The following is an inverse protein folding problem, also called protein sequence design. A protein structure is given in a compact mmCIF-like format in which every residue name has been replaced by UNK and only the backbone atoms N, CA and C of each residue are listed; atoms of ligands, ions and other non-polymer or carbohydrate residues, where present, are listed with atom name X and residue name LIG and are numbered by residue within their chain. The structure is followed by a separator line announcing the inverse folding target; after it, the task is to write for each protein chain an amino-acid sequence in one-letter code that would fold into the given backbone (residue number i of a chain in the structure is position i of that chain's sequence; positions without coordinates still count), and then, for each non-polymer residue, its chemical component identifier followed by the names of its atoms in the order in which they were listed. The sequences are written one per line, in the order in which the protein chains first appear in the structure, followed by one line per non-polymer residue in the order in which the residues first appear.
data_IF_488095661991
#
_entry.id   IF_488095661991
#
_cell.length_a   1.000
_cell.length_b   1.000
_cell.length_c   1.000
_cell.angle_alpha   90.00
_cell.angle_beta   90.00
_cell.angle_gamma   90.00
#
_symmetry.space_group_name_H-M   'P 1'
#
loop_
_entity.id
_entity.type
_entity.pdbx_description
1 polymer ?
#
# COMPACT_ATOMS: atom_id res chain seq x y z
N UNK A 1 11.00 0.22 0.51
CA UNK A 1 11.98 1.45 0.98
C UNK A 1 11.40 2.45 1.73
N UNK A 2 11.97 3.14 3.03
CA UNK A 2 11.19 4.22 3.14
C UNK A 2 11.42 5.43 2.39
N UNK A 3 12.32 5.93 1.79
CA UNK A 3 12.26 7.16 0.99
C UNK A 3 11.19 7.00 -0.19
N UNK A 4 11.02 5.86 -0.78
CA UNK A 4 9.37 6.00 -1.46
C UNK A 4 8.52 5.89 -0.82
N UNK A 5 7.96 5.03 0.31
CA UNK A 5 7.06 5.39 1.53
C UNK A 5 6.88 7.05 1.52
N UNK A 6 8.14 7.83 2.02
CA UNK A 6 7.73 8.36 1.97
C UNK A 6 7.26 10.25 0.78
N UNK A 7 8.01 9.66 -0.30
CA UNK A 7 7.49 10.00 -1.52
C UNK A 7 5.91 10.02 -1.75
N UNK A 8 5.49 8.89 -1.66
CA UNK A 8 3.78 8.40 -1.45
C UNK A 8 3.16 9.06 -0.64
N UNK A 9 3.64 9.19 0.81
CA UNK A 9 2.94 9.78 1.68
C UNK A 9 2.80 11.54 1.43
N UNK A 10 4.07 12.26 0.61
CA UNK A 10 3.47 13.59 0.11
C UNK A 10 2.97 13.64 -0.61
N UNK A 11 2.76 13.00 -1.79
CA UNK A 11 1.86 13.08 -3.05
C UNK A 11 1.08 12.69 -3.32
N UNK A 12 0.11 11.38 -2.55
CA UNK A 12 -1.18 10.77 -2.84
C UNK A 12 -1.73 10.20 -1.12
N UNK A 13 -2.60 10.00 -1.15
CA UNK A 13 -3.24 9.82 -0.25
C UNK A 13 -3.22 7.88 0.51
N UNK A 14 -2.08 7.72 1.22
CA UNK A 14 -2.05 6.47 2.13
C UNK A 14 -2.70 5.84 2.87
N UNK A 15 -3.39 4.77 3.37
CA UNK A 15 -3.53 3.78 3.79
C UNK A 15 -2.48 2.87 4.11
N UNK A 16 -2.90 1.86 5.70
CA UNK A 16 -1.44 1.28 6.19
C UNK A 16 -2.58 0.28 6.92
N UNK A 17 -1.80 -1.14 6.87
CA UNK A 17 -2.09 -2.40 7.45
C UNK A 17 -1.00 -2.71 7.98
N UNK A 18 -1.10 -3.50 9.43
CA UNK A 18 -0.19 -4.12 10.26
C UNK A 18 -0.75 -5.94 9.84
N UNK A 19 0.55 -6.56 9.25
CA UNK A 19 -0.23 -8.30 9.02
C UNK A 19 -0.02 -8.79 10.59
N UNK A 20 0.60 -8.26 11.82
CA UNK A 20 0.94 -8.80 12.93
C UNK A 20 -0.80 -8.61 13.65
N UNK A 21 -1.39 -7.95 13.08
CA UNK A 21 -3.27 -7.20 13.55
C UNK A 21 -4.01 -8.36 12.85
N UNK A 22 -3.51 -9.37 11.59
CA UNK A 22 -4.28 -10.31 10.77
C UNK A 22 -4.89 -11.20 12.04
N UNK A 23 -6.44 -11.57 11.71
CA UNK A 23 -6.89 -12.78 12.74
C UNK A 23 -6.28 -13.90 11.83
N UNK A 24 -5.77 -14.79 13.15
CA UNK A 24 -5.49 -16.55 12.85
C UNK A 24 -6.01 -16.99 11.92
N UNK A 25 -7.65 -17.25 11.63
CA UNK A 25 -8.18 -17.61 10.59
C UNK A 25 -8.42 -16.91 9.46
N UNK A 26 -8.01 -16.18 9.28
CA UNK A 26 -7.71 -15.43 7.80
C UNK A 26 -6.36 -15.63 7.18
N UNK A 27 -5.22 -16.09 8.38
CA UNK A 27 -3.72 -16.03 8.07
C UNK A 27 -4.00 -17.76 7.65
N UNK A 28 -4.37 -18.59 8.18
CA UNK A 28 -4.34 -19.79 7.93
C UNK A 28 -4.95 -19.86 6.72
N UNK A 29 -5.87 -19.41 6.30
CA UNK A 29 -6.85 -19.13 4.94
C UNK A 29 -5.76 -18.51 3.77
N UNK A 30 -5.32 -19.46 2.73
CA UNK A 30 -4.52 -18.83 1.93
C UNK A 30 -5.19 -17.80 0.73
N UNK A 31 -4.19 -16.71 0.63
CA UNK A 31 -5.42 -15.54 -0.56
C UNK A 31 -6.61 -14.78 0.27
N UNK A 32 -6.09 -14.82 1.30
CA UNK A 32 -7.24 -13.84 2.10
C UNK A 32 -6.41 -12.54 2.69
N UNK A 33 -4.86 -12.46 3.54
CA UNK A 33 -4.38 -11.43 3.97
C UNK A 33 -4.17 -10.30 3.25
N UNK A 34 -4.34 -10.00 2.26
CA UNK A 34 -4.27 -9.32 0.95
C UNK A 34 -5.33 -8.43 1.07
N UNK A 35 -6.84 -8.98 1.07
CA UNK A 35 -8.16 -8.83 0.56
C UNK A 35 -8.17 -8.11 2.38
N UNK A 36 -8.15 -9.00 3.31
CA UNK A 36 -8.34 -8.14 4.90
C UNK A 36 -7.81 -6.84 4.96
N UNK A 37 -6.44 -7.10 4.72
CA UNK A 37 -5.39 -5.55 4.66
C UNK A 37 -5.75 -4.64 4.19
N UNK A 38 -6.45 -5.01 2.80
CA UNK A 38 -6.78 -3.80 2.46
C UNK A 38 -8.04 -3.49 2.74
N UNK A 39 -8.79 -3.86 2.98
CA UNK A 39 -10.45 -3.82 3.74
C UNK A 39 -10.16 -3.15 5.07
N UNK A 40 -9.30 -3.09 5.84
CA UNK A 40 -8.69 -2.53 7.30
C UNK A 40 -8.23 -1.09 6.69
N UNK A 41 -7.39 -1.02 5.74
CA UNK A 41 -6.81 -0.01 5.27
C UNK A 41 -7.64 1.09 4.57
N UNK A 42 -9.02 0.57 3.87
CA UNK A 42 -9.61 1.49 3.15
C UNK A 42 -10.99 1.43 4.01
N UNK A 43 -11.06 1.18 5.11
CA UNK A 43 -12.13 1.16 6.04
C UNK A 43 -11.58 2.31 7.55
N UNK A 44 -10.41 2.76 6.75
CA UNK A 44 -9.93 4.16 7.84
C UNK A 44 -9.78 5.27 6.75
N UNK A 45 -9.82 4.91 5.54
CA UNK A 45 -9.09 5.68 4.15
C UNK A 45 -9.73 5.50 3.05
N UNK A 46 -10.99 5.75 3.19
CA UNK A 46 -11.59 5.16 2.08
C UNK A 46 -11.13 5.65 0.53
N UNK A 47 -10.32 6.75 0.68
CA UNK A 47 -10.19 7.12 -1.00
C UNK A 47 -8.35 6.80 -0.86
N UNK A 48 -8.13 5.87 -0.29
CA UNK A 48 -6.34 6.04 -0.79
C UNK A 48 -5.92 4.85 -1.88
N UNK A 49 -5.03 6.11 -2.55
CA UNK A 49 -4.17 5.75 -3.97
C UNK A 49 -3.63 4.16 -3.74
N UNK A 50 -2.99 4.41 -2.28
CA UNK A 50 -1.64 3.77 -1.72
C UNK A 50 -2.32 3.00 -0.94
N UNK A 51 -1.47 1.59 -0.60
CA UNK A 51 -1.74 1.10 0.29
C UNK A 51 -0.41 0.51 1.37
N UNK A 52 0.22 0.65 2.20
CA UNK A 52 1.36 -0.04 2.59
C UNK A 52 1.25 -1.10 3.35
N UNK A 53 2.43 -1.93 3.69
CA UNK A 53 2.38 -2.82 4.97
C UNK A 53 3.41 -3.04 4.86
N UNK A 54 4.48 -3.55 6.47
CA UNK A 54 5.84 -3.50 6.37
C UNK A 54 5.75 -4.96 6.96
N UNK A 55 5.33 -6.16 6.30
CA UNK A 55 5.51 -7.33 6.37
C UNK A 55 5.35 -8.06 7.74
N UNK A 56 5.37 -9.44 7.39
CA UNK A 56 5.81 -10.01 8.55
C UNK A 56 6.73 -11.20 8.63
N UNK A 57 7.07 -11.71 9.41
CA UNK A 57 8.13 -12.95 9.75
C UNK A 57 7.91 -13.98 8.31
N UNK A 58 8.69 -13.91 7.40
CA UNK A 58 8.41 -14.85 6.43
C UNK A 58 7.83 -14.01 5.49
N UNK A 59 7.80 -12.81 5.26
CA UNK A 59 6.90 -11.58 4.10
C UNK A 59 7.54 -10.62 4.01
N UNK A 60 7.67 -10.26 2.66
CA UNK A 60 8.66 -8.95 2.45
C UNK A 60 7.31 -8.00 2.22
N UNK A 61 7.92 -7.16 2.99
CA UNK A 61 7.48 -5.81 2.69
C UNK A 61 6.60 -4.84 1.37
N UNK A 62 5.47 -4.15 1.24
CA UNK A 62 4.87 -3.87 -0.10
C UNK A 62 4.16 -2.50 0.02
N UNK A 63 4.52 -1.89 -1.16
CA UNK A 63 3.67 -0.53 -1.38
C UNK A 63 2.86 -1.06 -2.79
N UNK A 64 1.18 -1.20 -1.97
CA UNK A 64 0.01 -1.52 -3.32
C UNK A 64 -0.20 0.20 -3.50
N UNK A 65 -0.31 0.02 -5.38
CA UNK A 65 -0.40 1.45 -5.81
C UNK A 65 -2.00 0.75 -6.51
N UNK A 66 -2.79 1.71 -6.46
CA UNK A 66 -4.57 1.93 -6.87
C UNK A 66 -4.68 2.86 -8.20
N UNK A 67 -5.75 2.55 -9.28
CA UNK A 67 -5.87 3.48 -10.14
C UNK A 67 -7.20 3.12 -10.89
N UNK A 68 -7.98 3.43 -11.22
CA UNK A 68 -9.45 3.15 -12.07
C UNK A 68 -8.58 2.36 -13.52
N UNK A 69 -7.39 3.09 -13.68
CA UNK A 69 -6.93 2.30 -14.99
C UNK A 69 -5.46 1.98 -14.82
N UNK A 70 -5.05 1.22 -15.53
CA UNK A 70 -3.35 1.01 -15.96
C UNK A 70 -2.80 2.33 -15.82
N UNK A 71 -2.86 2.77 -16.70
CA UNK A 71 -2.90 4.17 -17.42
C UNK A 71 -2.28 5.49 -16.19
N UNK A 72 -3.52 5.47 -15.24
CA UNK A 72 -3.35 5.69 -13.65
C UNK A 72 -2.25 5.56 -12.85
N UNK A 73 -2.36 4.23 -12.82
CA UNK A 73 -1.41 3.58 -12.11
C UNK A 73 0.58 3.90 -12.83
N UNK A 74 0.21 4.10 -13.84
CA UNK A 74 1.54 4.45 -14.16
C UNK A 74 1.98 5.55 -14.26
N UNK A 75 1.06 6.56 -14.16
CA UNK A 75 1.28 7.81 -13.87
C UNK A 75 2.28 8.48 -12.73
N UNK A 76 0.76 7.60 -11.74
CA UNK A 76 1.04 7.75 -10.19
C UNK A 76 2.39 6.93 -10.40
N UNK A 77 2.89 5.59 -10.17
CA UNK A 77 4.74 5.30 -10.48
C UNK A 77 5.34 6.53 -11.06
N UNK A 78 5.31 7.25 -12.07
CA UNK A 78 6.23 7.87 -12.82
C UNK A 78 6.29 9.45 -11.80
N UNK A 79 5.38 9.76 -10.94
CA UNK A 79 5.31 10.86 -10.51
C UNK A 79 6.11 10.54 -9.02
N UNK A 80 5.84 9.21 -8.45
CA UNK A 80 6.98 8.45 -7.16
C UNK A 80 8.22 8.64 -7.87
N UNK A 81 8.64 8.18 -9.01
CA UNK A 81 10.08 8.23 -9.38
C UNK A 81 10.86 9.46 -9.98
N UNK A 82 9.88 10.72 -10.13
CA UNK A 82 10.06 11.67 -10.55
C UNK A 82 11.02 12.63 -9.23
N UNK A 83 11.95 12.61 -9.73
CA UNK A 83 13.11 13.35 -9.12
C UNK A 83 13.15 15.14 -8.91
N UNK A 84 12.26 15.85 -9.71
CA UNK A 84 12.12 17.05 -9.83
C UNK A 84 10.93 17.50 -9.01
N UNK A 85 10.36 16.66 -8.17
CA UNK A 85 9.73 16.74 -7.20
C UNK A 85 10.37 16.86 -6.19
N UNK A 86 11.46 17.00 -5.66
CA UNK A 86 12.99 17.02 -5.27
C UNK A 86 13.20 18.10 -4.61
N UNK A 87 13.16 19.13 -5.20
CA UNK A 87 13.78 20.54 -5.27
C UNK A 87 12.36 21.52 -4.45
#
# INVERSE_FOLDING_TARGET
DKRVLDKCTKLFRVGHYERKLEPKVIKEKESRSISWGVNLALSKNPDADIISHSGDVGKEPMIIIFGHSPQEVVDKVKKILDDKNFE
#
